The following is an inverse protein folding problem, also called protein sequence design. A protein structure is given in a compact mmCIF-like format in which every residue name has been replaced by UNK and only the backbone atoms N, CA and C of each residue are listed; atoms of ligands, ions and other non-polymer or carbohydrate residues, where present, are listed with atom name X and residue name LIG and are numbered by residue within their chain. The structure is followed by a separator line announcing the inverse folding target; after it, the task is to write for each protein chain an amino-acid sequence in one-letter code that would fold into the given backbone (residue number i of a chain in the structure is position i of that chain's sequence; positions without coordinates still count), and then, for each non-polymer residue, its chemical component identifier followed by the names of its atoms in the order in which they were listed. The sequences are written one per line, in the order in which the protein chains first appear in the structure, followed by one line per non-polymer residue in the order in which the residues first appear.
data_IF_763042380865
#
_entry.id   IF_763042380865
#
_cell.length_a   1.000
_cell.length_b   1.000
_cell.length_c   1.000
_cell.angle_alpha   90.00
_cell.angle_beta   90.00
_cell.angle_gamma   90.00
#
_symmetry.space_group_name_H-M   'P 1'
#
loop_
_entity.id
_entity.type
_entity.pdbx_description
1 polymer ?
#
# COMPACT_ATOMS: atom_id res chain seq x y z
N UNK A 1 -10.16 2.26 13.91
CA UNK A 1 -9.63 2.53 13.34
C UNK A 1 -8.13 1.85 13.78
N UNK A 2 -7.61 0.86 13.25
CA UNK A 2 -6.85 -0.04 13.81
C UNK A 2 -4.94 0.78 14.28
N UNK A 3 -4.53 0.45 15.46
CA UNK A 3 -3.41 1.57 15.48
C UNK A 3 -2.49 0.09 16.12
N UNK A 4 -1.41 0.60 15.34
CA UNK A 4 0.14 -0.42 15.13
C UNK A 4 1.35 -0.43 16.15
N UNK A 5 1.57 -1.14 17.34
CA UNK A 5 2.76 -0.39 17.51
C UNK A 5 3.96 -1.50 17.84
N UNK A 6 5.05 -1.33 17.27
CA UNK A 6 6.15 -2.79 17.15
C UNK A 6 7.28 -1.88 18.11
N UNK A 7 7.23 -3.12 19.07
CA UNK A 7 8.06 -2.96 20.41
C UNK A 7 9.47 -3.85 19.67
N UNK A 8 10.44 -3.41 20.29
CA UNK A 8 11.79 -4.65 20.31
C UNK A 8 12.42 -4.07 20.54
N UNK A 9 14.30 -4.54 20.29
CA UNK A 9 15.84 -4.17 20.87
C UNK A 9 15.51 -3.57 19.56
N UNK A 10 16.84 -2.84 19.43
CA UNK A 10 17.72 -2.23 18.30
C UNK A 10 18.01 -3.24 17.20
N UNK A 11 17.90 -3.22 16.20
CA UNK A 11 18.16 -4.25 15.35
C UNK A 11 17.26 -5.62 14.97
N UNK A 12 16.34 -5.62 15.98
CA UNK A 12 15.19 -6.63 15.55
C UNK A 12 14.25 -6.26 14.46
N UNK A 13 14.84 -5.35 13.57
CA UNK A 13 13.84 -5.17 12.17
C UNK A 13 12.98 -4.69 12.31
N UNK A 14 12.65 -3.84 13.10
CA UNK A 14 11.46 -2.68 12.95
C UNK A 14 10.93 -1.86 11.81
N UNK A 15 12.12 -1.28 11.70
CA UNK A 15 12.34 0.06 10.88
C UNK A 15 12.11 -0.41 9.61
N UNK A 16 13.13 -1.94 9.37
CA UNK A 16 13.30 -2.58 7.83
C UNK A 16 11.74 -2.52 7.83
N UNK A 17 10.96 -3.54 8.51
CA UNK A 17 9.36 -4.12 8.07
C UNK A 17 8.50 -2.96 7.71
N UNK A 18 8.69 -1.59 8.71
CA UNK A 18 7.62 -1.07 8.45
C UNK A 18 8.19 0.46 7.22
N UNK A 19 9.25 0.49 7.56
CA UNK A 19 10.04 1.64 6.45
C UNK A 19 10.26 0.64 4.83
N UNK A 20 10.40 0.02 4.92
CA UNK A 20 11.11 -0.63 3.76
C UNK A 20 9.65 -1.50 2.93
N UNK A 21 8.94 -2.89 3.69
CA UNK A 21 8.94 -3.42 3.68
C UNK A 21 7.05 -2.85 2.32
N UNK A 22 6.73 -2.39 3.13
CA UNK A 22 5.27 -1.47 2.67
C UNK A 22 4.98 -0.81 1.26
N UNK A 23 6.28 -0.09 1.25
CA UNK A 23 6.89 0.79 -0.43
C UNK A 23 6.88 -0.50 -1.30
N UNK A 24 7.86 -1.40 -0.75
CA UNK A 24 7.98 -2.46 -2.01
C UNK A 24 6.92 -3.02 -2.29
N UNK A 25 5.99 -3.75 -1.72
CA UNK A 25 4.60 -4.27 -1.62
C UNK A 25 3.33 -3.59 -2.47
N UNK A 26 3.95 -2.45 -2.36
CA UNK A 26 2.81 -1.42 -3.10
C UNK A 26 3.31 -1.01 -4.86
N UNK A 27 4.71 -1.01 -4.89
CA UNK A 27 5.43 -0.78 -6.13
C UNK A 27 6.07 -1.89 -6.96
N UNK A 28 6.46 -3.07 -5.71
CA UNK A 28 7.91 -3.82 -6.14
C UNK A 28 9.05 -3.68 -6.62
N UNK A 29 8.96 -2.19 -6.33
CA UNK A 29 10.59 -1.68 -6.66
C UNK A 29 11.49 -1.79 -5.28
N UNK A 30 12.51 -2.61 -5.73
CA UNK A 30 13.78 -3.13 -4.80
C UNK A 30 15.06 -2.51 -4.70
N UNK A 31 15.44 -1.20 -5.36
CA UNK A 31 15.96 -0.44 -5.28
C UNK A 31 17.02 0.07 -3.97
N UNK A 32 18.17 -0.23 -3.48
CA UNK A 32 18.51 0.25 -2.10
C UNK A 32 18.24 1.30 -1.77
N UNK A 33 18.03 2.54 -2.59
CA UNK A 33 17.84 3.41 -1.90
C UNK A 33 16.16 3.53 -1.63
N UNK A 34 15.26 2.95 -1.88
CA UNK A 34 14.39 2.45 -1.69
C UNK A 34 13.99 1.76 -0.12
N UNK A 35 15.28 0.42 0.10
CA UNK A 35 15.01 -0.16 0.97
C UNK A 35 15.75 0.35 2.68
N UNK A 36 16.61 1.20 2.19
CA UNK A 36 16.96 1.84 3.28
C UNK A 36 16.44 3.50 3.66
N UNK A 37 16.05 3.46 4.17
CA UNK A 37 15.45 5.17 5.03
C UNK A 37 15.98 6.03 5.03
N UNK A 38 17.52 5.99 4.97
CA UNK A 38 18.52 6.93 5.18
C UNK A 38 18.85 7.54 3.42
N UNK A 39 18.70 6.72 2.41
CA UNK A 39 19.02 6.56 1.42
C UNK A 39 20.42 5.74 0.75
N UNK A 40 20.86 5.09 1.86
CA UNK A 40 22.18 4.35 1.47
C UNK A 40 22.30 3.34 0.20
N UNK A 41 22.45 3.35 -0.34
CA UNK A 41 22.98 1.88 -1.53
C UNK A 41 23.92 0.92 -0.82
N UNK A 42 24.09 0.71 0.57
CA UNK A 42 24.29 -0.37 1.16
C UNK A 42 23.70 -1.93 1.16
N UNK A 43 22.60 -0.98 1.04
CA UNK A 43 21.17 -2.28 1.60
C UNK A 43 21.00 -3.09 0.75
N UNK A 44 21.13 -4.20 0.62
CA UNK A 44 20.65 -5.45 -0.84
C UNK A 44 19.55 -6.03 0.12
N UNK A 45 18.46 -6.53 -0.75
CA UNK A 45 18.03 -7.55 -0.21
C UNK A 45 18.20 -8.96 -0.16
N UNK A 46 19.02 -9.27 -1.28
CA UNK A 46 19.95 -10.14 -0.87
C UNK A 46 20.90 -10.61 0.56
N UNK A 47 21.06 -9.27 1.12
CA UNK A 47 21.58 -9.72 2.76
C UNK A 47 20.54 -9.80 3.56
N UNK A 48 19.17 -9.69 3.63
CA UNK A 48 18.40 -9.98 4.50
C UNK A 48 17.69 -11.84 4.28
N UNK A 49 18.31 -12.42 3.06
CA UNK A 49 17.85 -13.70 2.59
C UNK A 49 18.87 -14.59 3.06
N UNK A 50 20.25 -14.14 2.80
CA UNK A 50 21.57 -15.15 2.55
C UNK A 50 22.39 -14.00 3.67
N UNK A 51 22.88 -14.32 4.75
CA UNK A 51 23.80 -13.65 5.78
C UNK A 51 25.09 -14.48 5.18
N UNK A 52 26.49 -13.56 5.41
CA UNK A 52 27.74 -14.09 4.07
C UNK A 52 27.97 -15.65 5.27
N UNK A 53 27.53 -16.14 6.53
CA UNK A 53 28.28 -17.03 7.41
C UNK A 53 26.90 -17.89 7.45
N UNK A 54 25.55 -17.94 6.70
CA UNK A 54 24.60 -18.95 7.25
C UNK A 54 25.05 -19.81 5.81
N UNK A 55 26.03 -20.84 5.76
CA UNK A 55 26.68 -21.98 5.18
C UNK A 55 25.17 -22.11 3.89
N UNK A 56 23.90 -22.08 3.77
CA UNK A 56 23.36 -22.03 3.09
C UNK A 56 23.41 -21.28 1.17
N UNK A 57 23.05 -22.19 0.46
CA UNK A 57 23.54 -21.61 -0.84
C UNK A 57 22.55 -20.82 -1.44
N UNK A 58 21.00 -20.76 -0.91
CA UNK A 58 19.57 -20.59 -1.65
C UNK A 58 18.48 -20.34 -0.62
N UNK A 59 17.94 -19.33 -0.51
CA UNK A 59 16.81 -18.91 0.09
C UNK A 59 15.75 -18.36 -0.28
N UNK A 60 14.60 -18.90 -0.26
CA UNK A 60 13.75 -18.21 -0.76
C UNK A 60 12.40 -17.38 0.46
N UNK A 61 12.44 -16.48 0.57
CA UNK A 61 11.84 -15.90 1.00
C UNK A 61 10.27 -15.01 0.43
N UNK A 62 9.19 -14.92 1.44
CA UNK A 62 7.84 -14.21 0.46
C UNK A 62 7.51 -12.68 1.75
N UNK A 63 6.67 -11.84 1.24
CA UNK A 63 6.72 -10.73 1.89
C UNK A 63 5.06 -10.23 0.96
N UNK A 64 4.20 -10.16 1.93
CA UNK A 64 2.91 -9.92 1.66
C UNK A 64 2.08 -9.01 2.75
N UNK A 65 0.96 -8.26 2.01
CA UNK A 65 -0.32 -7.52 2.95
C UNK A 65 -1.15 -8.10 2.84
N UNK A 66 -2.29 -8.34 3.42
CA UNK A 66 -3.40 -8.78 3.37
C UNK A 66 -4.12 -7.29 3.39
N UNK A 67 -4.98 -7.35 3.08
CA UNK A 67 -6.75 -6.09 2.70
C UNK A 67 -7.45 -6.99 3.00
N UNK A 68 -8.37 -5.81 4.00
CA UNK A 68 -9.77 -6.90 4.42
C UNK A 68 -11.12 -5.74 3.96
N UNK A 69 -12.00 -5.53 3.27
CA UNK A 69 -12.65 -4.61 3.21
C UNK A 69 -13.78 -4.36 4.00
N UNK A 70 -14.07 -2.56 4.28
CA UNK A 70 -14.47 -2.29 5.30
C UNK A 70 -15.80 -3.35 6.11
N UNK A 71 -16.25 -3.38 5.53
CA UNK A 71 -18.22 -3.78 5.21
C UNK A 71 -18.49 -5.23 5.09
N UNK A 72 -17.16 -5.63 4.67
CA UNK A 72 -17.48 -7.65 4.10
C UNK A 72 -16.34 -8.57 4.54
N UNK A 73 -16.51 -9.65 4.35
CA UNK A 73 -15.58 -10.33 4.45
C UNK A 73 -14.85 -11.13 3.37
N UNK A 74 -14.28 -10.05 2.14
CA UNK A 74 -13.84 -9.98 1.42
C UNK A 74 -12.32 -9.65 1.55
N UNK A 75 -11.03 -10.44 1.42
CA UNK A 75 -10.25 -10.27 1.41
C UNK A 75 -9.67 -10.44 0.10
N UNK A 76 -8.64 -9.36 0.12
CA UNK A 76 -7.46 -9.48 -0.99
C UNK A 76 -6.36 -9.25 -0.27
N UNK A 77 -5.10 -10.21 -0.89
CA UNK A 77 -3.84 -10.45 -0.49
C UNK A 77 -2.94 -9.69 -1.68
N UNK A 78 -2.01 -8.79 -2.11
CA UNK A 78 -0.68 -8.46 -2.50
C UNK A 78 0.45 -9.08 -2.02
N UNK A 79 1.66 -9.63 -2.70
CA UNK A 79 2.46 -10.36 -2.22
C UNK A 79 3.95 -10.40 -3.07
N UNK A 80 4.65 -10.34 -2.76
CA UNK A 80 6.07 -11.00 -3.70
C UNK A 80 7.11 -11.75 -2.90
N UNK A 81 7.75 -12.76 -3.67
CA UNK A 81 8.38 -13.97 -4.02
C UNK A 81 9.80 -13.34 -4.34
N UNK A 82 10.93 -13.58 -3.45
CA UNK A 82 12.22 -13.40 -3.74
C UNK A 82 13.23 -14.21 -3.44
N UNK A 83 14.10 -15.29 -4.09
CA UNK A 83 14.91 -15.77 -3.75
C UNK A 83 16.23 -15.33 -4.00
N UNK A 84 17.10 -15.58 -2.92
CA UNK A 84 18.35 -15.55 -3.26
C UNK A 84 19.31 -16.42 -4.31
N UNK A 85 20.27 -16.26 -4.42
CA UNK A 85 21.11 -17.54 -5.04
C UNK A 85 22.69 -17.27 -4.73
N UNK A 86 23.98 -17.87 -3.97
CA UNK A 86 24.95 -17.23 -3.73
C UNK A 86 25.66 -16.93 -5.35
N UNK A 87 26.37 -15.53 -5.28
CA UNK A 87 26.50 -15.42 -6.90
C UNK A 87 25.72 -15.35 -8.07
N UNK A 88 24.52 -14.97 -7.57
CA UNK A 88 23.16 -14.84 -8.92
C UNK A 88 22.81 -13.76 -8.52
N UNK A 89 22.43 -12.91 -9.82
CA UNK A 89 21.41 -11.60 -9.42
C UNK A 89 20.19 -12.27 -8.57
N UNK A 90 18.81 -11.73 -7.62
CA UNK A 90 17.91 -11.92 -7.19
C UNK A 90 16.72 -12.77 -8.49
N UNK A 91 16.49 -13.83 -7.72
CA UNK A 91 15.16 -13.81 -8.52
C UNK A 91 13.81 -13.30 -7.89
N UNK A 92 13.18 -12.41 -9.02
CA UNK A 92 11.77 -11.88 -7.64
C UNK A 92 10.38 -12.96 -8.41
N UNK A 93 9.09 -12.11 -8.17
CA UNK A 93 7.54 -12.42 -8.81
C UNK A 93 7.06 -11.91 -7.54
N UNK A 94 5.70 -11.36 -8.32
CA UNK A 94 4.59 -11.04 -7.56
C UNK A 94 3.43 -11.85 -7.64
N UNK A 95 2.47 -11.49 -6.43
CA UNK A 95 1.49 -12.73 -6.74
C UNK A 95 0.12 -11.46 -5.83
N UNK A 96 -0.92 -11.93 -6.06
CA UNK A 96 -2.08 -11.72 -5.61
C UNK A 96 -2.79 -12.83 -5.74
N UNK A 97 -3.67 -12.74 -4.60
CA UNK A 97 -4.98 -13.62 -3.57
C UNK A 97 -6.29 -12.61 -3.66
N UNK A 98 -7.44 -13.11 -4.50
CA UNK A 98 -8.22 -12.36 -4.62
C UNK A 98 -9.47 -13.37 -4.27
N UNK A 99 -9.77 -14.20 -4.10
CA UNK A 99 -10.58 -15.81 -4.03
C UNK A 99 -11.12 -15.79 -2.21
N UNK A 100 -10.63 -14.46 -1.74
CA UNK A 100 -11.02 -14.59 -0.10
C UNK A 100 -9.81 -15.56 0.72
N UNK A 101 -9.44 -16.62 -0.20
CA UNK A 101 -7.74 -17.42 0.75
C UNK A 101 -7.08 -16.67 1.34
N UNK A 102 -6.92 -16.63 2.88
CA UNK A 102 -6.20 -15.83 3.67
C UNK A 102 -4.67 -16.60 3.87
N UNK A 103 -3.61 -16.29 3.91
CA UNK A 103 -1.85 -16.55 3.80
C UNK A 103 -2.19 -17.07 5.74
N UNK A 104 -2.16 -18.28 6.19
CA UNK A 104 -2.05 -18.98 7.22
C UNK A 104 -2.73 -19.77 7.65
N UNK A 105 -4.30 -19.23 6.94
CA UNK A 105 -5.28 -20.04 7.57
C UNK A 105 -5.50 -21.13 6.52
N UNK A 106 -5.85 -20.68 5.16
CA UNK A 106 -6.69 -21.61 3.43
C UNK A 106 -5.41 -21.83 3.01
N UNK A 107 -4.32 -20.95 2.88
CA UNK A 107 -3.37 -20.79 1.89
C UNK A 107 -1.94 -20.43 2.77
N UNK A 108 -0.87 -21.62 1.83
CA UNK A 108 0.18 -21.55 2.49
C UNK A 108 1.34 -21.18 2.02
N UNK A 109 2.40 -20.32 1.96
CA UNK A 109 3.31 -19.96 1.29
C UNK A 109 4.85 -21.13 1.10
N UNK A 110 4.37 -22.47 2.23
CA UNK A 110 5.21 -23.45 1.99
C UNK A 110 4.34 -24.83 2.13
N UNK A 111 5.19 -26.15 1.81
CA UNK A 111 5.12 -26.83 2.31
C UNK A 111 5.62 -27.79 3.20
N UNK A 112 4.67 -28.69 3.91
CA UNK A 112 5.21 -29.20 4.84
C UNK A 112 5.26 -30.26 4.84
N UNK A 113 6.96 -31.40 4.62
CA UNK A 113 7.02 -32.35 4.56
C UNK A 113 8.30 -33.04 5.64
N UNK A 114 7.81 -32.72 6.39
CA UNK A 114 8.63 -33.00 7.48
C UNK A 114 9.26 -31.76 7.87
N UNK A 115 9.34 -30.94 7.49
CA UNK A 115 9.76 -29.02 7.37
C UNK A 115 9.46 -28.39 6.47
N UNK A 116 9.34 -27.55 6.68
CA UNK A 116 8.65 -26.39 6.23
C UNK A 116 9.58 -25.63 5.18
N UNK A 117 9.05 -26.14 3.81
CA UNK A 117 9.95 -25.92 2.53
C UNK A 117 9.19 -24.45 2.27
N UNK A 118 9.38 -23.26 1.67
CA UNK A 118 9.10 -22.76 0.56
C UNK A 118 8.95 -22.81 -0.38
N UNK A 119 7.56 -22.03 -1.13
CA UNK A 119 7.32 -22.97 -2.20
C UNK A 119 8.32 -21.95 -3.39
N UNK A 120 8.41 -22.83 -4.72
CA UNK A 120 8.96 -21.85 -5.34
C UNK A 120 7.88 -21.26 -6.61
N UNK A 121 8.42 -20.44 -7.34
CA UNK A 121 7.41 -19.65 -8.16
C UNK A 121 6.46 -20.59 -8.88
N UNK A 122 6.95 -21.78 -9.47
CA UNK A 122 5.91 -22.65 -10.13
C UNK A 122 4.88 -22.96 -8.89
N UNK A 123 5.51 -23.44 -7.75
CA UNK A 123 3.98 -24.53 -6.84
C UNK A 123 3.58 -23.24 -6.31
N UNK A 124 3.91 -21.92 -5.97
CA UNK A 124 2.84 -20.74 -5.82
C UNK A 124 2.17 -20.63 -7.10
N UNK A 125 2.47 -20.53 -8.24
CA UNK A 125 1.45 -20.33 -9.70
C UNK A 125 0.39 -21.55 -9.23
N UNK A 126 0.81 -22.59 -9.78
CA UNK A 126 0.21 -23.97 -9.35
C UNK A 126 -0.81 -23.83 -8.10
N UNK A 127 -0.56 -23.16 -7.16
CA UNK A 127 -1.40 -22.97 -5.97
C UNK A 127 -2.38 -21.68 -5.88
N UNK A 128 -2.08 -20.66 -6.13
CA UNK A 128 -2.74 -19.64 -6.66
C UNK A 128 -4.08 -19.93 -8.05
N UNK A 129 -3.40 -20.90 -9.10
CA UNK A 129 -4.58 -21.05 -10.24
C UNK A 129 -5.39 -20.03 -10.06
N UNK A 130 -6.92 -20.30 -10.25
CA UNK A 130 -7.60 -19.54 -10.66
C UNK A 130 -8.03 -18.13 -9.43
N UNK A 131 -7.65 -18.71 -8.06
CA UNK A 131 -7.70 -17.64 -7.29
C UNK A 131 -6.94 -16.46 -6.81
N UNK A 132 -6.22 -15.87 -8.00
CA UNK A 132 -5.35 -15.05 -8.06
C UNK A 132 -4.75 -14.61 -9.14
N UNK A 133 -3.53 -14.22 -9.48
CA UNK A 133 -2.39 -13.81 -10.23
C UNK A 133 -1.02 -13.83 -10.02
N UNK A 134 -0.04 -14.74 -10.74
CA UNK A 134 1.03 -14.34 -10.42
C UNK A 134 1.82 -13.50 -11.65
N UNK A 135 2.74 -12.54 -11.28
CA UNK A 135 3.05 -11.66 -11.92
C UNK A 135 4.68 -11.62 -12.16
N UNK A 136 5.52 -11.79 -12.85
CA UNK A 136 6.89 -11.76 -13.58
C UNK A 136 7.26 -10.14 -13.60
N UNK A 137 6.57 -8.97 -14.25
CA UNK A 137 6.99 -8.01 -14.57
C UNK A 137 6.61 -7.00 -13.09
N UNK A 138 7.56 -6.56 -13.25
CA UNK A 138 7.25 -5.19 -11.82
C UNK A 138 6.06 -3.95 -11.91
N UNK A 139 6.53 -3.69 -13.08
CA UNK A 139 5.15 -2.81 -13.89
C UNK A 139 3.85 -3.51 -14.13
N UNK A 140 3.72 -4.38 -14.50
CA UNK A 140 2.16 -5.39 -14.52
C UNK A 140 1.78 -5.64 -13.04
N UNK A 141 2.80 -5.71 -12.32
CA UNK A 141 2.15 -5.80 -10.81
C UNK A 141 1.61 -4.55 -10.21
N UNK A 142 2.37 -3.25 -10.29
CA UNK A 142 2.37 -2.09 -9.80
C UNK A 142 0.82 -1.41 -10.25
N UNK A 143 0.44 -1.58 -11.78
CA UNK A 143 -0.67 -1.27 -12.62
C UNK A 143 -1.83 -1.89 -11.68
N UNK A 144 -1.56 -3.25 -11.30
CA UNK A 144 -2.66 -3.96 -10.85
C UNK A 144 -3.18 -3.58 -9.53
N UNK A 145 -1.95 -3.35 -8.67
CA UNK A 145 -1.79 -3.04 -7.57
C UNK A 145 -2.94 -1.38 -7.44
N UNK A 146 -2.32 -0.60 -8.05
CA UNK A 146 -2.98 0.51 -8.76
C UNK A 146 -4.44 0.41 -8.62
N UNK A 147 -5.10 -0.52 -9.61
CA UNK A 147 -6.25 -1.00 -9.87
C UNK A 147 -7.13 -1.22 -8.70
N UNK A 148 -6.83 -2.41 -8.16
CA UNK A 148 -7.29 -3.34 -6.97
C UNK A 148 -7.24 -2.20 -5.82
N UNK A 149 -6.78 -1.41 -5.58
CA UNK A 149 -6.68 -0.80 -4.01
C UNK A 149 -6.63 0.67 -3.87
N UNK A 150 -6.23 1.29 -4.60
CA UNK A 150 -5.95 2.94 -4.67
C UNK A 150 -6.84 3.61 -5.79
N UNK A 151 -6.85 3.00 -6.80
CA UNK A 151 -7.78 3.53 -8.15
C UNK A 151 -7.18 5.07 -8.73
N UNK A 152 -6.17 5.10 -8.51
CA UNK A 152 -5.26 6.78 -9.02
C UNK A 152 -5.67 5.78 -10.74
N UNK A 153 -5.70 7.45 -11.75
CA UNK A 153 -6.19 7.44 -13.24
C UNK A 153 -5.28 6.54 -14.00
N UNK A 154 -3.99 7.67 -13.50
CA UNK A 154 -2.67 7.31 -13.74
C UNK A 154 -1.23 6.53 -13.48
N UNK A 155 -0.49 5.61 -13.89
CA UNK A 155 0.23 5.22 -12.91
C UNK A 155 1.55 6.29 -12.64
N UNK A 156 1.41 7.13 -12.73
CA UNK A 156 2.34 8.31 -12.81
C UNK A 156 1.72 9.47 -11.18
N UNK A 157 1.06 9.57 -11.09
CA UNK A 157 -0.22 9.29 -9.82
C UNK A 157 0.06 8.43 -8.64
N UNK A 158 -0.04 7.52 -9.38
CA UNK A 158 0.22 5.70 -8.14
C UNK A 158 1.38 5.99 -7.28
N UNK A 159 2.66 6.74 -8.81
CA UNK A 159 3.95 6.77 -8.56
C UNK A 159 3.94 7.45 -7.30
N UNK A 160 3.92 8.55 -7.65
CA UNK A 160 4.17 9.94 -6.68
C UNK A 160 3.28 9.98 -5.65
N UNK A 161 1.91 9.16 -5.18
CA UNK A 161 1.95 8.89 -3.25
C UNK A 161 2.88 7.79 -2.85
N UNK A 162 2.89 7.09 -3.49
CA UNK A 162 4.23 5.52 -3.10
C UNK A 162 5.59 6.77 -2.82
N UNK A 163 5.87 7.33 -3.83
CA UNK A 163 7.04 8.54 -3.49
C UNK A 163 7.31 9.46 -2.55
N UNK A 164 5.64 10.05 -2.22
CA UNK A 164 5.55 10.89 -0.85
C UNK A 164 5.42 9.70 0.02
N UNK A 165 4.94 8.59 0.22
CA UNK A 165 5.08 7.64 1.45
C UNK A 165 6.35 6.84 1.66
N UNK A 166 7.48 7.43 0.83
CA UNK A 166 9.15 7.21 1.25
C UNK A 166 9.45 8.05 1.60
N UNK A 167 9.04 9.09 1.03
CA UNK A 167 9.52 10.44 2.13
C UNK A 167 9.12 10.73 3.09
N UNK A 168 7.92 10.25 3.77
CA UNK A 168 7.15 10.96 4.83
C UNK A 168 7.99 9.82 6.02
N UNK A 169 8.16 8.57 5.34
CA UNK A 169 8.88 7.68 6.20
C UNK A 169 10.42 7.75 6.91
N UNK A 170 11.24 8.90 5.93
CA UNK A 170 12.70 8.94 5.78
C UNK A 170 13.00 10.04 7.31
N UNK A 171 13.36 9.78 7.97
CA UNK A 171 13.99 10.49 9.14
C UNK A 171 14.44 11.67 9.26
N UNK A 172 15.23 12.29 7.92
CA UNK A 172 15.93 12.99 7.64
C UNK A 172 15.39 14.19 7.75
N UNK A 173 13.52 14.04 7.72
CA UNK A 173 12.68 15.53 7.95
C UNK A 173 12.94 15.49 9.12
N UNK A 174 13.74 15.03 10.06
CA UNK A 174 13.73 15.85 11.30
C UNK A 174 15.08 16.33 11.49
N UNK A 175 16.25 16.23 10.72
CA UNK A 175 17.63 17.09 10.80
C UNK A 175 17.65 18.21 10.51
N UNK A 176 16.64 17.90 8.72
CA UNK A 176 17.08 19.16 7.71
C UNK A 176 15.04 19.90 8.06
N UNK A 177 14.24 19.88 9.13
CA UNK A 177 12.97 20.09 8.76
C UNK A 177 13.46 21.53 8.52
N UNK A 178 12.90 22.09 7.50
CA UNK A 178 12.22 23.19 6.99
C UNK A 178 10.69 23.32 7.17
N UNK A 179 10.20 23.91 7.66
CA UNK A 179 8.56 23.85 7.37
C UNK A 179 8.15 24.69 5.96
N UNK A 180 8.74 25.17 5.36
CA UNK A 180 8.51 25.02 3.68
C UNK A 180 8.66 24.06 3.17
N UNK A 181 9.01 23.00 3.63
CA UNK A 181 9.74 21.58 2.84
C UNK A 181 8.43 21.07 2.76
N UNK A 182 7.90 20.73 3.89
CA UNK A 182 6.64 20.55 4.17
C UNK A 182 5.50 20.51 3.20
N UNK A 183 5.65 22.52 3.40
CA UNK A 183 4.58 22.90 2.46
C UNK A 183 4.22 22.88 1.54
N UNK A 184 5.84 22.70 0.81
CA UNK A 184 5.33 22.13 -0.54
C UNK A 184 5.33 20.96 -1.23
N UNK A 185 5.93 19.54 0.03
CA UNK A 185 5.17 18.43 -0.39
C UNK A 185 3.37 18.61 -0.09
N UNK A 186 3.12 19.01 0.94
CA UNK A 186 1.59 18.94 1.40
C UNK A 186 1.32 19.60 0.00
N UNK A 187 1.77 20.90 -0.45
CA UNK A 187 0.81 21.14 -1.61
C UNK A 187 1.08 20.85 -2.99
N UNK A 188 1.92 19.85 -2.80
CA UNK A 188 2.09 19.43 -4.06
C UNK A 188 1.40 18.62 -4.13
N UNK A 189 0.91 17.90 -2.66
CA UNK A 189 0.39 16.52 -2.34
C UNK A 189 -1.49 16.73 -2.38
N UNK A 190 -1.80 18.07 -2.49
CA UNK A 190 -2.91 18.28 -2.31
C UNK A 190 -3.32 18.66 -3.94
N UNK A 191 -3.64 17.96 -4.82
CA UNK A 191 -4.25 18.76 -5.89
C UNK A 191 -5.40 19.79 -5.88
N UNK A 192 -5.19 20.88 -6.46
CA UNK A 192 -6.07 22.24 -6.10
C UNK A 192 -7.35 21.13 -6.74
N UNK A 193 -8.43 21.06 -5.82
CA UNK A 193 -10.04 21.10 -6.25
C UNK A 193 -10.29 21.69 -7.25
N UNK A 194 -10.34 20.95 -8.38
CA UNK A 194 -11.07 21.33 -9.72
C UNK A 194 -12.36 22.21 -9.21
N UNK A 195 -12.76 23.25 -10.00
CA UNK A 195 -14.07 23.55 -9.90
C UNK A 195 -15.08 22.48 -10.22
N UNK A 196 -15.04 21.45 -11.31
CA UNK A 196 -15.92 20.25 -11.07
C UNK A 196 -16.01 19.42 -9.60
N UNK A 197 -15.02 19.33 -8.83
CA UNK A 197 -14.59 18.86 -7.83
C UNK A 197 -15.89 19.68 -6.53
N UNK A 198 -16.05 20.79 -6.81
CA UNK A 198 -16.37 21.64 -6.12
C UNK A 198 -17.96 21.59 -6.43
N UNK A 199 -18.44 21.93 -7.63
CA UNK A 199 -19.68 21.68 -7.92
C UNK A 199 -20.94 21.01 -7.30
N UNK A 200 -20.48 19.79 -7.04
CA UNK A 200 -21.02 19.21 -6.25
C UNK A 200 -21.82 19.49 -5.01
N UNK A 201 -20.55 20.49 -4.28
CA UNK A 201 -20.77 21.13 -2.94
C UNK A 201 -21.76 22.32 -3.31
N UNK A 202 -21.35 23.23 -4.05
CA UNK A 202 -21.81 24.12 -4.20
C UNK A 202 -23.76 24.61 -4.56
N UNK A 203 -23.67 23.44 -5.89
CA UNK A 203 -24.74 22.83 -5.78
C UNK A 203 -26.06 22.67 -4.76
N UNK A 204 -25.28 21.63 -3.48
CA UNK A 204 -25.53 21.38 -2.45
C UNK A 204 -26.06 22.70 -1.58
N UNK A 205 -25.14 23.53 -1.76
CA UNK A 205 -25.32 24.82 -0.79
C UNK A 205 -26.34 25.60 -1.62
N UNK A 206 -26.75 25.76 -2.45
CA UNK A 206 -27.89 26.40 -3.60
C UNK A 206 -29.14 25.81 -3.67
N UNK A 207 -28.99 24.39 -3.07
CA UNK A 207 -30.40 23.85 -2.67
C UNK A 207 -30.71 24.02 -1.23
N UNK A 208 -29.60 23.71 -0.80
CA UNK A 208 -30.14 24.66 1.24
C UNK A 208 -30.86 25.72 1.21
N UNK A 209 -29.74 26.78 0.54
CA UNK A 209 -30.58 28.19 0.49
C UNK A 209 -32.09 28.56 0.08
N UNK A 210 -32.16 27.77 -1.18
CA UNK A 210 -33.60 27.82 -2.19
C UNK A 210 -34.40 27.25 -0.73
N UNK A 211 -33.92 25.61 -0.39
CA UNK A 211 -35.04 25.24 0.90
C UNK A 211 -35.27 26.08 2.24
N UNK A 212 -34.39 26.60 2.40
CA UNK A 212 -34.45 27.94 3.63
C UNK A 212 -35.46 28.66 3.64
N UNK A 213 -35.41 29.25 2.25
CA UNK A 213 -36.25 30.39 1.59
C UNK A 213 -37.61 29.80 1.68
N UNK A 214 -38.03 28.82 1.33
CA UNK A 214 -39.04 28.07 0.92
C UNK A 214 -40.01 28.02 2.28
N UNK A 215 -38.91 27.22 3.03
CA UNK A 215 -39.53 27.00 4.51
C UNK A 215 -39.81 28.40 5.42
N UNK A 216 -38.55 29.71 5.61
CA UNK A 216 -39.37 30.72 5.69
C UNK A 216 -40.84 31.15 4.62
N UNK A 217 -40.46 31.35 3.71
CA UNK A 217 -41.99 31.64 3.17
C UNK A 217 -43.11 30.50 3.77
N UNK A 218 -42.84 29.96 3.87
CA UNK A 218 -44.27 28.45 4.83
C UNK A 218 -44.54 28.83 5.61
N UNK A 219 -43.92 29.23 6.73
CA UNK A 219 -43.54 29.73 8.16
C UNK A 219 -44.36 31.23 8.30
N UNK A 220 -43.96 32.27 7.60
CA UNK A 220 -44.63 33.42 7.00
C UNK A 220 -46.10 32.94 6.90
N UNK A 221 -46.42 32.50 5.54
CA UNK A 221 -47.66 32.05 5.26
C UNK A 221 -48.48 31.31 6.41
N UNK A 222 -48.02 30.43 7.29
CA UNK A 222 -48.76 29.54 8.43
C UNK A 222 -49.21 31.11 9.22
N UNK A 223 -48.51 31.57 9.77
CA UNK A 223 -48.56 32.82 10.58
C UNK A 223 -49.32 33.65 9.65
N UNK A 224 -49.79 34.08 8.84
CA UNK A 224 -50.38 34.77 8.34
C UNK A 224 -52.08 34.08 8.37
N UNK A 225 -52.12 32.79 8.17
CA UNK A 225 -53.35 32.38 8.49
C UNK A 225 -54.02 31.73 9.76
N UNK A 226 -53.26 31.72 10.53
CA UNK A 226 -53.18 31.64 11.86
C UNK A 226 -53.97 33.14 12.57
N UNK A 227 -53.72 33.85 12.03
CA UNK A 227 -54.00 35.14 12.78
C UNK A 227 -55.56 35.72 11.70
N UNK A 228 -56.17 34.93 11.05
CA UNK A 228 -57.82 34.95 10.48
C UNK A 228 -58.81 34.15 11.04
#
# INVERSE_FOLDING_TARGET
KGRILLRGSNGSGKSVTMQSVVPLLLDGNMSPERLDPFGSRDRKMSSYLLEENDGREERTGYLYLEFKRKNSETYLTIGMGIRARRGKPLDKWYFSLTDGRRIGKDFFLYKDIGEKVTLSKKELENRVADGGRVFERQVEYMEYVNRQIFGFETADEYKEMVDLLIQLRTPKLSKDFKPSVINDILSDSLQPLSDEDLRPMSEAIENMDTMNMNLKGRREAKQAAEKI
#
